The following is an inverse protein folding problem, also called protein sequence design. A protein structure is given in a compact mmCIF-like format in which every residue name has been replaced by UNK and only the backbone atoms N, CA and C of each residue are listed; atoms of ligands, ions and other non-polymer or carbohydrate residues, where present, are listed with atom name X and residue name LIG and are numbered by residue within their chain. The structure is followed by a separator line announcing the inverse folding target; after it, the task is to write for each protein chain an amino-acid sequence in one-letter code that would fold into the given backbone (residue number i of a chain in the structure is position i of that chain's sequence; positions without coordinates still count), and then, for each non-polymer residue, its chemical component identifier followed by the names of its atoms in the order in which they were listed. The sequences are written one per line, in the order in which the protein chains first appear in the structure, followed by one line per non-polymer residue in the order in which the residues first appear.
data_IF_846971239540
#
_entry.id   IF_846971239540
#
_cell.length_a   1.000
_cell.length_b   1.000
_cell.length_c   1.000
_cell.angle_alpha   90.00
_cell.angle_beta   90.00
_cell.angle_gamma   90.00
#
_symmetry.space_group_name_H-M   'P 1'
#
loop_
_entity.id
_entity.type
_entity.pdbx_description
1 polymer ?
#
# COMPACT_ATOMS: atom_id res chain seq x y z
N UNK A 1 -10.47 17.42 -1.92
CA UNK A 1 -9.89 16.41 -3.13
C UNK A 1 -8.34 16.14 -1.87
N UNK A 2 -7.06 17.05 -1.47
CA UNK A 2 -6.17 16.86 -1.16
C UNK A 2 -6.34 15.87 0.18
N UNK A 3 -7.31 16.11 1.33
CA UNK A 3 -7.61 15.12 2.41
C UNK A 3 -8.08 13.86 2.12
N UNK A 4 -9.17 13.62 0.98
CA UNK A 4 -9.75 13.03 0.40
C UNK A 4 -8.62 12.07 -0.31
N UNK A 5 -7.63 12.16 -1.38
CA UNK A 5 -6.48 11.75 -1.69
C UNK A 5 -5.42 10.76 -0.44
N UNK A 6 -5.27 11.91 0.77
CA UNK A 6 -4.91 11.35 1.77
C UNK A 6 -5.37 10.04 2.48
N UNK A 7 -6.92 10.48 2.58
CA UNK A 7 -7.72 8.83 3.61
C UNK A 7 -7.26 7.93 2.33
N UNK A 8 -7.37 8.02 0.77
CA UNK A 8 -7.45 6.53 0.44
C UNK A 8 -6.09 6.17 0.48
N UNK A 9 -4.88 7.29 0.14
CA UNK A 9 -3.61 6.34 0.26
C UNK A 9 -3.40 5.84 2.09
N UNK A 10 -4.23 6.38 3.04
CA UNK A 10 -3.79 5.93 4.19
C UNK A 10 -4.35 4.49 4.38
N UNK A 11 -5.99 4.61 3.89
CA UNK A 11 -6.61 3.13 3.77
C UNK A 11 -6.09 2.45 2.88
N UNK A 12 -5.12 2.33 1.87
CA UNK A 12 -4.37 1.28 0.47
C UNK A 12 -3.24 1.37 1.75
N UNK A 13 -2.63 1.74 2.73
CA UNK A 13 -1.27 1.18 3.17
C UNK A 13 -2.41 0.21 4.56
N UNK A 14 -3.10 0.45 5.01
CA UNK A 14 -3.74 -0.12 6.32
C UNK A 14 -4.52 -1.88 5.67
N UNK A 15 -5.13 -1.57 4.63
CA UNK A 15 -5.65 -2.76 4.09
C UNK A 15 -4.36 -3.56 3.54
N UNK A 16 -3.09 -3.01 2.77
CA UNK A 16 -2.22 -3.75 2.67
C UNK A 16 -1.10 -4.14 3.85
N UNK A 17 -0.86 -3.81 5.12
CA UNK A 17 -0.57 -4.58 6.45
C UNK A 17 -1.27 -5.02 6.55
N UNK A 18 -2.93 -5.00 6.46
CA UNK A 18 -3.62 -6.22 7.49
C UNK A 18 -3.85 -7.92 5.93
N UNK A 19 -3.51 -7.34 5.08
CA UNK A 19 -3.58 -8.48 3.75
C UNK A 19 -2.38 -9.08 4.46
N UNK A 20 -1.11 -8.27 4.24
CA UNK A 20 0.56 -9.17 4.71
C UNK A 20 0.35 -10.00 6.27
N UNK A 21 -0.63 -9.59 6.99
CA UNK A 21 -0.47 -9.71 8.53
C UNK A 21 -1.44 -10.98 8.16
N UNK A 22 -2.58 -10.91 7.73
CA UNK A 22 -3.40 -11.86 7.05
C UNK A 22 -2.70 -13.23 6.68
N UNK A 23 -1.75 -12.99 5.54
CA UNK A 23 -1.58 -14.22 4.79
C UNK A 23 -0.25 -14.83 5.45
N UNK A 24 0.17 -13.93 6.24
CA UNK A 24 1.18 -14.82 7.21
C UNK A 24 0.71 -15.59 8.56
N UNK A 25 -1.04 -15.36 9.53
CA UNK A 25 -0.91 -15.91 10.09
C UNK A 25 -1.78 -17.39 9.52
N UNK A 26 -2.40 -17.37 8.48
CA UNK A 26 -3.33 -18.30 7.37
C UNK A 26 -1.88 -19.06 6.62
N UNK A 27 -0.21 -18.98 7.02
CA UNK A 27 0.40 -20.24 6.46
C UNK A 27 0.92 -19.68 4.88
N UNK A 28 -0.14 -18.48 4.52
CA UNK A 28 0.41 -18.39 2.59
C UNK A 28 1.31 -17.46 3.29
N UNK A 29 2.96 -17.63 2.93
CA UNK A 29 3.80 -16.73 2.98
C UNK A 29 3.96 -16.13 1.51
N UNK A 30 4.05 -15.07 1.72
CA UNK A 30 4.62 -13.54 0.53
C UNK A 30 5.96 -13.88 1.09
N UNK A 31 6.86 -14.21 -0.07
CA UNK A 31 8.05 -14.64 -0.80
C UNK A 31 9.72 -13.44 0.11
N UNK A 32 8.89 -12.52 1.32
CA UNK A 32 9.36 -11.62 1.60
C UNK A 32 9.22 -11.97 3.26
N UNK A 33 8.27 -12.57 3.83
CA UNK A 33 7.53 -12.31 5.65
C UNK A 33 8.07 -14.27 5.72
N UNK A 34 8.43 -15.08 4.98
CA UNK A 34 8.50 -16.19 5.84
C UNK A 34 10.29 -16.52 5.55
N UNK A 35 11.27 -15.34 5.30
CA UNK A 35 12.59 -15.22 5.65
C UNK A 35 12.50 -14.49 7.07
N UNK A 36 11.99 -13.62 7.61
CA UNK A 36 12.42 -13.11 8.90
C UNK A 36 11.14 -13.10 9.80
N UNK A 37 11.67 -13.59 11.25
CA UNK A 37 10.65 -13.50 12.16
C UNK A 37 9.65 -12.28 12.13
N UNK A 38 8.21 -12.65 12.82
CA UNK A 38 7.38 -11.66 13.16
C UNK A 38 7.73 -10.34 13.38
N UNK A 39 8.14 -10.20 14.90
CA UNK A 39 8.21 -8.45 15.27
C UNK A 39 9.09 -7.99 14.44
N UNK A 40 10.17 -8.69 13.64
CA UNK A 40 10.85 -7.92 12.60
C UNK A 40 10.59 -7.40 11.26
N UNK A 41 9.05 -8.14 11.05
CA UNK A 41 8.82 -7.79 9.52
C UNK A 41 7.34 -6.95 9.81
N UNK A 42 6.78 -6.86 11.15
CA UNK A 42 6.36 -5.66 12.02
C UNK A 42 6.81 -4.56 12.06
N UNK A 43 8.23 -4.62 12.31
CA UNK A 43 8.60 -3.05 12.49
C UNK A 43 8.98 -2.30 11.17
N UNK A 44 9.49 -3.59 10.10
CA UNK A 44 9.74 -3.13 8.66
C UNK A 44 8.60 -2.54 7.99
N UNK A 45 7.01 -3.45 8.19
CA UNK A 45 6.23 -2.61 7.87
C UNK A 45 5.89 -1.09 8.30
N UNK A 46 6.12 -1.11 9.82
CA UNK A 46 5.80 0.02 10.29
C UNK A 46 6.66 1.45 10.14
N UNK A 47 7.77 0.70 9.71
CA UNK A 47 8.88 2.02 9.22
C UNK A 47 8.55 2.14 7.43
N UNK A 48 7.92 1.11 6.69
CA UNK A 48 7.96 1.57 5.37
C UNK A 48 6.71 2.51 5.34
N UNK A 49 5.37 2.20 6.53
CA UNK A 49 4.27 2.77 6.61
C UNK A 49 4.57 4.45 7.11
N UNK A 50 5.49 4.66 8.16
CA UNK A 50 6.20 5.70 8.99
C UNK A 50 6.59 6.26 7.28
N UNK A 51 7.56 6.21 6.74
CA UNK A 51 8.14 6.64 5.53
C UNK A 51 7.42 6.83 4.46
N UNK A 52 6.04 6.09 4.21
CA UNK A 52 5.26 6.75 3.49
C UNK A 52 3.99 7.50 3.68
N UNK A 53 3.87 7.70 5.10
CA UNK A 53 3.39 9.12 5.98
C UNK A 53 3.72 10.25 5.70
N UNK A 54 4.93 9.96 6.10
CA UNK A 54 6.24 11.43 5.82
C UNK A 54 6.25 11.73 4.06
N UNK A 55 5.88 11.17 3.29
CA UNK A 55 6.40 11.37 1.88
C UNK A 55 4.87 11.70 1.34
N UNK A 56 3.47 11.52 2.32
CA UNK A 56 2.08 11.77 1.83
C UNK A 56 2.43 13.04 2.51
N UNK A 57 2.78 13.66 3.72
CA UNK A 57 2.58 14.46 4.71
C UNK A 57 3.81 15.64 3.83
N UNK A 58 4.68 15.17 3.27
CA UNK A 58 6.04 16.15 2.38
C UNK A 58 4.87 16.57 0.97
N UNK A 59 4.34 15.99 0.01
CA UNK A 59 3.64 16.05 -0.87
C UNK A 59 2.60 16.92 -0.57
N UNK A 60 1.73 16.83 0.50
CA UNK A 60 0.45 17.78 1.06
C UNK A 60 0.94 19.03 1.59
N UNK A 61 2.32 19.24 2.21
CA UNK A 61 3.06 20.17 2.61
C UNK A 61 3.19 20.86 1.15
N UNK A 62 3.38 20.75 -0.28
CA UNK A 62 3.70 21.13 -1.21
C UNK A 62 5.84 21.56 -1.34
N UNK A 63 5.86 20.60 -0.45
CA UNK A 63 7.70 20.30 -0.60
C UNK A 63 8.12 20.12 -2.53
N UNK A 64 8.74 20.81 -2.73
CA UNK A 64 9.26 20.53 -4.55
C UNK A 64 9.90 18.89 -4.30
N UNK A 65 9.47 18.84 -5.06
CA UNK A 65 9.92 16.94 -5.67
C UNK A 65 9.23 15.72 -4.49
N UNK A 66 8.25 16.53 -3.85
CA UNK A 66 7.86 15.35 -3.41
C UNK A 66 6.28 14.43 -4.35
N UNK A 67 6.32 15.39 -4.80
CA UNK A 67 4.67 15.02 -5.69
C UNK A 67 5.30 13.71 -6.72
N UNK A 68 6.41 14.50 -7.61
CA UNK A 68 6.70 13.28 -8.33
C UNK A 68 7.30 11.65 -7.91
N UNK A 69 7.98 12.12 -6.56
CA UNK A 69 8.18 10.42 -5.81
C UNK A 69 6.85 10.03 -5.09
N UNK A 70 6.04 10.60 -4.86
CA UNK A 70 4.71 9.72 -4.28
C UNK A 70 4.35 9.43 -5.20
N UNK A 71 4.01 10.02 -6.50
CA UNK A 71 3.73 9.25 -7.79
C UNK A 71 4.76 7.94 -8.59
N UNK A 72 5.55 7.85 -8.57
CA UNK A 72 6.49 6.60 -8.98
C UNK A 72 6.53 5.91 -7.51
N UNK A 73 6.57 6.25 -6.44
CA UNK A 73 6.67 5.29 -5.04
C UNK A 73 5.40 4.72 -5.18
N UNK A 74 4.23 5.20 -4.97
CA UNK A 74 2.39 5.22 -5.32
C UNK A 74 2.37 3.78 -6.98
N UNK A 75 3.21 4.61 -8.00
CA UNK A 75 3.12 3.59 -8.90
C UNK A 75 3.73 2.12 -8.98
N UNK A 76 5.31 2.19 -8.27
CA UNK A 76 5.40 0.88 -7.93
C UNK A 76 4.42 0.14 -6.77
N UNK A 77 4.17 0.59 -5.87
CA UNK A 77 3.10 0.04 -5.09
C UNK A 77 1.71 -0.71 -5.56
N UNK A 78 1.42 -0.53 -6.49
CA UNK A 78 0.05 -0.85 -6.97
C UNK A 78 0.67 -1.65 -8.20
N UNK A 79 1.94 -1.98 -8.55
CA UNK A 79 2.55 -3.06 -9.35
C UNK A 79 2.88 -4.29 -8.38
N UNK A 80 3.16 -4.06 -7.37
CA UNK A 80 3.31 -4.92 -6.50
C UNK A 80 1.96 -5.15 -5.41
N UNK A 81 1.23 -4.72 -5.43
CA UNK A 81 -0.18 -5.08 -5.18
C UNK A 81 -0.67 -6.12 -6.30
N UNK A 82 -0.76 -5.46 -7.75
CA UNK A 82 -1.14 -6.67 -8.61
C UNK A 82 -0.56 -8.26 -8.32
N UNK A 83 0.61 -7.87 -8.55
CA UNK A 83 1.56 -9.00 -8.65
C UNK A 83 1.50 -10.15 -7.55
N UNK A 84 0.85 -9.37 -6.32
CA UNK A 84 -0.09 -10.14 -4.63
C UNK A 84 -0.76 -10.64 -4.91
N UNK A 85 -2.35 -9.74 -5.77
CA UNK A 85 -3.01 -10.16 -5.82
C UNK A 85 -3.17 -11.44 -6.86
N UNK A 86 -2.64 -11.48 -7.75
CA UNK A 86 -2.52 -12.65 -9.01
C UNK A 86 -1.71 -13.77 -8.49
N UNK A 87 -0.90 -14.03 -7.51
CA UNK A 87 -0.26 -14.92 -6.15
C UNK A 87 -1.45 -15.72 -5.72
N UNK A 88 -2.24 -14.38 -5.39
CA UNK A 88 -3.67 -14.93 -4.36
C UNK A 88 -4.71 -15.73 -5.03
N UNK A 89 -4.78 -14.72 -6.35
CA UNK A 89 -6.24 -15.73 -7.19
C UNK A 89 -5.23 -17.03 -7.56
N UNK A 90 -4.07 -17.43 -7.53
CA UNK A 90 -3.46 -18.60 -8.30
C UNK A 90 -3.53 -19.53 -6.80
N UNK A 91 -2.95 -18.75 -5.73
CA UNK A 91 -2.94 -19.99 -4.62
C UNK A 91 -4.27 -20.25 -3.86
N UNK A 92 -5.75 -19.45 -4.41
CA UNK A 92 -6.92 -19.85 -4.25
C UNK A 92 -7.30 -18.61 -2.66
N UNK A 93 -6.33 -17.76 -2.02
CA UNK A 93 -6.58 -17.41 -0.99
C UNK A 93 -7.81 -15.84 -0.75
N UNK A 94 -8.48 -16.42 -1.11
CA UNK A 94 -9.22 -15.12 -0.98
C UNK A 94 -9.94 -13.88 0.06
N UNK A 95 -8.90 -14.72 1.60
CA UNK A 95 -9.10 -13.20 2.79
C UNK A 95 -7.93 -12.70 2.12
N UNK A 96 -6.69 -13.53 1.77
CA UNK A 96 -5.89 -12.46 1.55
C UNK A 96 -5.43 -11.83 0.41
N UNK A 97 -6.58 -12.22 -0.76
CA UNK A 97 -6.71 -11.19 -1.97
C UNK A 97 -7.61 -10.26 -2.21
N UNK A 98 -8.51 -10.20 -0.56
CA UNK A 98 -9.49 -9.18 -0.48
C UNK A 98 -9.34 -7.86 -0.04
N UNK A 99 -7.82 -8.22 1.16
CA UNK A 99 -7.58 -7.28 1.55
C UNK A 99 -6.16 -6.57 0.34
N UNK A 100 -5.51 -7.05 -0.57
CA UNK A 100 -4.99 -6.59 -1.52
C UNK A 100 -5.43 -6.17 -2.62
N UNK A 101 -6.83 -6.66 -2.96
CA UNK A 101 -8.16 -5.86 -3.77
C UNK A 101 -8.36 -4.41 -3.20
N UNK A 102 -8.83 -4.10 -2.35
CA UNK A 102 -9.34 -3.22 -1.27
C UNK A 102 -7.98 -2.10 -1.34
N UNK A 103 -6.34 -2.93 -0.99
CA UNK A 103 -5.60 -1.39 -0.94
C UNK A 103 -5.14 -0.94 -2.54
N UNK A 104 -5.37 -2.30 -3.26
CA UNK A 104 -5.38 -1.25 -5.06
C UNK A 104 -6.37 -0.22 -5.29
N UNK A 105 -7.54 -0.75 -4.72
CA UNK A 105 -8.67 -0.10 -5.52
C UNK A 105 -8.51 1.55 -4.64
N UNK A 106 -7.80 1.49 -3.09
CA UNK A 106 -7.94 2.51 -2.62
C UNK A 106 -6.40 3.10 -3.09
N UNK A 107 -5.53 3.02 -3.50
CA UNK A 107 -4.11 3.34 -4.10
C UNK A 107 -4.60 3.72 -5.46
N UNK A 108 -5.43 3.48 -6.10
CA UNK A 108 -5.86 3.92 -7.59
C UNK A 108 -6.95 4.94 -7.46
N UNK A 109 -8.10 5.28 -6.30
CA UNK A 109 -8.27 6.23 -6.04
C UNK A 109 -7.32 7.30 -4.98
N UNK A 110 -6.76 7.35 -4.34
CA UNK A 110 -5.33 7.79 -4.05
C UNK A 110 -4.70 8.83 -5.04
N UNK A 111 -4.30 7.58 -6.46
CA UNK A 111 -3.35 8.12 -7.28
C UNK A 111 -4.70 9.28 -8.25
N UNK A 112 -5.70 8.77 -8.78
CA UNK A 112 -6.75 9.50 -9.61
C UNK A 112 -6.94 10.87 -8.72
N UNK A 113 -7.10 10.95 -7.42
CA UNK A 113 -7.54 12.06 -6.66
C UNK A 113 -6.30 13.01 -6.88
N UNK A 114 -5.08 12.81 -6.76
CA UNK A 114 -3.70 13.36 -6.50
C UNK A 114 -3.56 14.04 -7.94
N UNK A 115 -4.31 13.45 -8.98
CA UNK A 115 -3.68 14.07 -10.64
C UNK A 115 -4.92 14.50 -10.94
N UNK A 116 -6.45 14.90 -10.29
CA UNK A 116 -7.50 15.59 -10.83
C UNK A 116 -7.11 16.45 -10.96
N UNK A 117 -7.69 17.63 -12.12
CA UNK A 117 -7.54 19.08 -11.57
C UNK A 117 -8.24 19.54 -10.87
N UNK A 118 -8.15 20.43 -9.93
CA UNK A 118 -8.75 21.39 -9.61
C UNK A 118 -9.19 22.43 -10.25
N UNK A 119 -10.63 21.89 -10.27
CA UNK A 119 -11.92 22.85 -10.65
C UNK A 119 -11.87 23.67 -10.09
#
# INVERSE_FOLDING_TARGET
MARSAALAWWGAAACWFLGSLAGRLTGSHTAITGAVPLPVAVFLFAGCGGLWALLVHAAFRGRRGARPVLAVAGGLGIVDLVVQLVGDVVTRNLVHGGFFLAALVLSGAGFTLMFRPRR
#
